data_IF_065982987266
#
_entry.id   IF_065982987266
#
_cell.length_a   1.000
_cell.length_b   1.000
_cell.length_c   1.000
_cell.angle_alpha   90.00
_cell.angle_beta   90.00
_cell.angle_gamma   90.00
#
_symmetry.space_group_name_H-M   'P 1'
#
loop_
_entity.id
_entity.type
_entity.pdbx_description
1 polymer ?
#
# COMPACT_ATOMS: atom_id res chain seq x y z
N UNK A 1 0.46 -1.03 -18.99
CA UNK A 1 -0.57 -1.44 -18.24
C UNK A 1 -1.87 -0.90 -18.06
N UNK A 2 -3.12 -1.77 -18.29
CA UNK A 2 -4.46 -0.95 -17.96
C UNK A 2 -4.23 -0.80 -16.80
N UNK A 3 -5.73 -0.09 -15.66
CA UNK A 3 -6.03 -0.20 -14.52
C UNK A 3 -6.54 -1.56 -14.23
N UNK A 4 -6.71 -2.29 -14.53
CA UNK A 4 -7.30 -3.70 -14.73
C UNK A 4 -6.00 -4.24 -14.32
N UNK A 5 -5.24 -4.46 -15.32
CA UNK A 5 -3.66 -5.36 -14.94
C UNK A 5 -2.70 -4.85 -13.37
N UNK A 6 -3.07 -4.00 -13.21
CA UNK A 6 -2.47 -3.03 -12.02
C UNK A 6 -3.15 -3.64 -10.89
N UNK A 7 -4.58 -3.46 -10.86
CA UNK A 7 -5.45 -3.95 -9.93
C UNK A 7 -5.56 -5.50 -9.59
N UNK A 8 -5.06 -6.41 -10.84
CA UNK A 8 -4.61 -7.86 -10.37
C UNK A 8 -3.07 -8.05 -9.77
N UNK A 9 -2.05 -7.05 -10.25
CA UNK A 9 -1.11 -7.55 -9.40
C UNK A 9 -0.88 -7.00 -7.95
N UNK A 10 -1.80 -5.91 -7.56
CA UNK A 10 -2.09 -5.43 -6.49
C UNK A 10 -2.80 -6.52 -5.30
N UNK A 11 -4.07 -6.75 -5.88
CA UNK A 11 -4.21 -8.68 -5.51
C UNK A 11 -3.63 -9.43 -5.03
N UNK A 12 -2.89 -9.52 -6.02
CA UNK A 12 -1.94 -11.12 -5.98
C UNK A 12 -0.92 -10.89 -4.99
N UNK A 13 -0.29 -9.46 -5.22
CA UNK A 13 0.63 -9.19 -3.67
C UNK A 13 -0.04 -9.52 -2.58
N UNK A 14 -1.19 -8.56 -1.93
CA UNK A 14 -1.97 -8.53 -0.77
C UNK A 14 -1.89 -10.53 -0.21
N UNK A 15 -2.47 -11.01 -1.42
CA UNK A 15 -2.47 -12.36 -0.66
C UNK A 15 -1.24 -13.31 -0.60
N UNK A 16 -0.27 -12.72 -1.42
CA UNK A 16 1.46 -13.50 -0.97
C UNK A 16 1.82 -13.03 0.43
N UNK A 17 1.56 -11.87 0.64
CA UNK A 17 1.52 -11.31 2.19
C UNK A 17 1.42 -12.10 2.57
N UNK A 18 -0.11 -11.96 2.80
CA UNK A 18 -1.58 -12.96 4.14
C UNK A 18 -0.48 -14.30 3.90
N UNK A 19 -0.54 -14.95 2.88
CA UNK A 19 -0.34 -16.14 2.69
C UNK A 19 1.44 -15.93 3.65
N UNK A 20 2.60 -15.51 3.61
CA UNK A 20 3.71 -15.84 4.06
C UNK A 20 3.62 -15.50 5.57
N UNK A 21 3.00 -13.77 6.05
CA UNK A 21 2.65 -13.36 7.35
C UNK A 21 1.75 -13.52 8.14
N UNK A 22 0.70 -13.99 7.64
CA UNK A 22 -0.45 -13.83 8.32
C UNK A 22 -1.10 -13.02 9.21
N UNK A 23 -2.39 -12.93 9.85
CA UNK A 23 -2.81 -11.70 10.21
C UNK A 23 -2.19 -11.42 11.50
N UNK A 24 -2.13 -10.60 11.79
CA UNK A 24 -1.81 -9.71 13.59
C UNK A 24 -0.88 -8.89 13.49
N UNK A 25 -0.10 -8.49 13.02
CA UNK A 25 1.39 -7.76 12.83
C UNK A 25 0.81 -5.86 12.41
N UNK A 26 1.53 -5.07 12.84
CA UNK A 26 1.32 -3.85 12.99
C UNK A 26 1.65 -3.60 11.59
N UNK A 27 0.72 -2.87 11.44
CA UNK A 27 0.24 -1.75 9.47
C UNK A 27 1.74 -1.59 8.90
N UNK A 28 2.62 -0.81 10.12
CA UNK A 28 3.64 -0.74 9.14
C UNK A 28 4.67 -2.00 8.32
N UNK A 29 4.45 -3.11 9.06
CA UNK A 29 4.71 -4.69 8.54
C UNK A 29 4.59 -4.78 6.96
N UNK A 30 2.94 -4.23 6.95
CA UNK A 30 2.25 -4.89 5.74
C UNK A 30 2.44 -3.63 4.73
N UNK A 31 2.81 -2.44 5.09
CA UNK A 31 2.67 -1.36 4.41
C UNK A 31 4.51 -1.81 3.36
N UNK A 32 5.50 -2.12 4.49
CA UNK A 32 6.62 -2.20 3.77
C UNK A 32 6.90 -3.73 2.47
N UNK A 33 6.28 -4.62 3.58
CA UNK A 33 5.94 -5.68 2.29
C UNK A 33 5.16 -5.52 1.44
N UNK A 34 3.97 -4.76 1.18
CA UNK A 34 3.03 -4.49 -0.30
C UNK A 34 4.55 -3.14 -0.95
N UNK A 35 5.23 -2.67 -0.34
CA UNK A 35 6.02 -1.91 -1.10
C UNK A 35 7.19 -2.39 -1.21
N UNK A 36 7.34 -3.68 -0.71
CA UNK A 36 8.88 -4.39 -1.53
C UNK A 36 8.27 -5.10 -2.43
N UNK A 37 6.99 -5.96 -3.02
CA UNK A 37 6.26 -6.94 -3.64
C UNK A 37 5.93 -6.12 -4.57
N UNK A 38 5.29 -4.99 -4.69
CA UNK A 38 5.14 -4.33 -6.19
C UNK A 38 6.69 -3.29 -7.01
N UNK A 39 7.12 -3.16 -5.86
CA UNK A 39 8.38 -2.97 -6.56
C UNK A 39 8.95 -4.19 -7.27
N UNK A 40 9.43 -5.23 -6.92
CA UNK A 40 9.89 -6.53 -7.67
C UNK A 40 9.52 -6.85 -8.97
N UNK A 41 7.93 -6.30 -8.97
CA UNK A 41 6.70 -6.49 -9.77
C UNK A 41 7.06 -5.18 -10.53
N UNK A 42 7.80 -4.50 -10.82
CA UNK A 42 8.33 -3.52 -11.40
C UNK A 42 7.57 -2.52 -11.83
N UNK A 43 6.32 -2.18 -10.95
CA UNK A 43 5.51 -1.44 -10.31
C UNK A 43 6.02 -0.13 -10.19
N UNK A 44 5.68 1.59 -10.32
CA UNK A 44 5.91 2.93 -9.53
C UNK A 44 5.28 2.49 -8.42
N UNK A 45 5.76 2.79 -7.15
CA UNK A 45 5.76 2.80 -5.84
C UNK A 45 5.60 4.19 -5.16
N UNK A 46 5.12 4.83 -4.65
CA UNK A 46 4.80 5.47 -3.48
C UNK A 46 4.28 4.93 -2.41
N UNK A 47 4.56 4.96 -1.34
CA UNK A 47 3.72 5.19 0.52
C UNK A 47 3.69 6.68 0.74
N UNK A 48 2.99 6.47 1.70
CA UNK A 48 2.78 7.62 2.52
C UNK A 48 2.50 8.77 1.83
N UNK A 49 1.71 9.32 0.36
CA UNK A 49 1.86 10.53 -0.20
C UNK A 49 0.62 11.39 0.50
N UNK A 50 0.82 12.20 0.51
CA UNK A 50 0.80 13.42 1.11
C UNK A 50 -0.97 13.43 0.87
N UNK A 51 -2.06 12.96 1.88
CA UNK A 51 -3.69 13.02 1.33
C UNK A 51 -3.79 14.11 2.62
N UNK A 52 -4.60 14.98 2.24
CA UNK A 52 -5.26 16.27 2.97
C UNK A 52 -6.33 15.53 3.76
N UNK A 53 -6.14 15.33 5.07
CA UNK A 53 -7.57 14.88 5.81
C UNK A 53 -7.99 15.96 6.80
N UNK A 54 -9.26 16.63 6.60
CA UNK A 54 -10.14 17.47 6.80
C UNK A 54 -10.53 16.87 8.11
N UNK A 55 -9.79 17.02 9.60
CA UNK A 55 -10.47 17.02 10.75
C UNK A 55 -11.11 18.20 11.35
N UNK A 56 -12.59 18.32 11.04
CA UNK A 56 -13.49 19.66 11.54
C UNK A 56 -13.07 20.38 10.61
N UNK A 57 -12.80 21.58 10.74
CA UNK A 57 -12.01 22.76 10.00
C UNK A 57 -10.85 23.11 9.82
N UNK A 58 -9.89 21.96 10.03
CA UNK A 58 -8.57 22.12 10.23
C UNK A 58 -8.19 20.54 9.20
N UNK A 59 -7.56 21.41 8.15
CA UNK A 59 -6.58 20.66 6.98
C UNK A 59 -5.56 20.14 7.89
N UNK A 60 -5.31 18.80 7.58
CA UNK A 60 -4.65 17.90 8.60
C UNK A 60 -3.77 17.11 6.73
N UNK A 61 -2.16 17.67 6.82
CA UNK A 61 -1.93 17.08 6.52
C UNK A 61 -1.07 15.69 6.87
N UNK A 62 -1.66 14.84 6.35
CA UNK A 62 -1.41 13.10 6.98
C UNK A 62 -0.70 12.49 5.64
N UNK A 63 0.03 11.83 6.01
CA UNK A 63 0.87 11.15 5.41
C UNK A 63 2.40 12.02 4.90
N UNK A 64 3.61 11.48 5.54
CA UNK A 64 5.10 11.99 5.60
C UNK A 64 6.03 10.92 4.84
#
# INVERSE_FOLDING_TARGET
>A
MTETDISYKIRGAIFDIYNELGAGLLESVYVAALEWELLNQGLQVKREVPVPVHYKEVKMDLGV
#
